data_IF_180299963530
#
_entry.id   IF_180299963530
#
_cell.length_a   1.000
_cell.length_b   1.000
_cell.length_c   1.000
_cell.angle_alpha   90.00
_cell.angle_beta   90.00
_cell.angle_gamma   90.00
#
_symmetry.space_group_name_H-M   'P 1'
#
loop_
_entity.id
_entity.type
_entity.pdbx_description
1 polymer ?
#
# COMPACT_ATOMS: atom_id res chain seq x y z
N UNK A 1 -10.69 2.52 15.39
CA UNK A 1 -9.91 1.25 16.21
C UNK A 1 -11.37 0.34 16.36
N UNK A 2 -10.79 -1.06 16.46
CA UNK A 2 -11.49 -2.26 15.43
C UNK A 2 -11.64 -2.71 17.20
N UNK A 3 -11.29 -2.35 17.85
CA UNK A 3 -11.79 -3.10 19.89
C UNK A 3 -10.83 -4.25 19.24
N UNK A 4 -10.30 -4.87 20.50
CA UNK A 4 -9.90 -6.18 20.35
C UNK A 4 -10.49 -7.33 20.20
N UNK A 5 -11.89 -7.74 19.96
CA UNK A 5 -12.38 -8.86 19.44
C UNK A 5 -12.57 -8.41 17.59
N UNK A 6 -12.71 -7.78 17.54
CA UNK A 6 -12.33 -7.03 15.88
C UNK A 6 -10.89 -7.45 15.61
N UNK A 7 -10.28 -7.06 16.40
CA UNK A 7 -9.07 -7.34 15.80
C UNK A 7 -8.42 -8.44 15.94
N UNK A 8 -8.83 -9.22 17.03
CA UNK A 8 -8.21 -10.75 17.47
C UNK A 8 -8.60 -11.62 15.96
N UNK A 9 -10.17 -10.94 15.38
CA UNK A 9 -11.44 -11.49 14.32
C UNK A 9 -10.05 -11.52 12.83
N UNK A 10 -9.38 -10.01 13.16
CA UNK A 10 -8.91 -9.42 11.60
C UNK A 10 -7.51 -10.50 11.66
N UNK A 11 -6.86 -10.46 12.81
CA UNK A 11 -5.38 -11.54 13.16
C UNK A 11 -5.72 -12.15 12.46
N UNK A 12 -6.35 -13.56 12.66
CA UNK A 12 -6.89 -14.84 12.30
C UNK A 12 -7.21 -14.72 11.05
N UNK A 13 -8.32 -14.42 10.55
CA UNK A 13 -8.39 -13.92 9.08
C UNK A 13 -7.28 -13.78 8.26
N UNK A 14 -6.52 -12.79 8.78
CA UNK A 14 -4.78 -12.62 7.45
C UNK A 14 -3.87 -14.23 7.89
N UNK A 15 -3.92 -14.77 8.92
CA UNK A 15 -3.05 -16.04 9.21
C UNK A 15 -3.54 -16.73 8.45
N UNK A 16 -5.10 -17.07 8.15
CA UNK A 16 -5.55 -18.26 7.17
C UNK A 16 -5.58 -17.61 5.88
N UNK A 17 -5.62 -16.36 5.34
CA UNK A 17 -5.08 -16.16 4.31
C UNK A 17 -3.88 -16.43 3.79
N UNK A 18 -2.90 -15.68 4.48
CA UNK A 18 -1.54 -16.13 4.34
C UNK A 18 -1.43 -17.37 4.08
N UNK A 19 -2.10 -18.41 5.20
CA UNK A 19 -1.78 -19.84 5.12
C UNK A 19 -1.84 -20.46 3.83
N UNK A 20 -3.03 -19.95 3.23
CA UNK A 20 -3.74 -20.76 2.07
C UNK A 20 -3.26 -20.27 0.66
N UNK A 21 -2.34 -19.15 0.66
CA UNK A 21 -1.13 -18.62 0.02
C UNK A 21 0.26 -18.83 0.29
N UNK A 22 0.30 -19.77 1.08
CA UNK A 22 1.84 -20.19 1.70
C UNK A 22 2.50 -20.62 0.56
N UNK A 23 1.84 -21.91 -0.70
CA UNK A 23 2.81 -22.09 -1.36
C UNK A 23 2.95 -21.69 -2.66
N UNK A 24 2.47 -20.71 -2.82
CA UNK A 24 2.62 -19.49 -3.71
C UNK A 24 3.48 -18.28 -3.17
N UNK A 25 3.64 -18.37 -2.16
CA UNK A 25 4.53 -17.02 -1.53
C UNK A 25 6.11 -17.69 -1.68
N UNK A 26 6.16 -19.16 -0.68
CA UNK A 26 7.21 -19.91 -1.25
C UNK A 26 8.47 -20.30 -2.65
N UNK A 27 7.31 -19.94 -3.13
CA UNK A 27 7.71 -20.20 -4.83
C UNK A 27 8.14 -19.12 -5.11
N UNK A 28 7.47 -18.11 -4.72
CA UNK A 28 7.78 -16.62 -5.48
C UNK A 28 9.55 -16.34 -4.48
N UNK A 29 9.42 -16.08 -3.35
CA UNK A 29 10.32 -16.13 -2.27
C UNK A 29 11.61 -16.73 -2.73
N UNK A 30 11.42 -18.22 -3.40
CA UNK A 30 12.87 -18.73 -3.87
C UNK A 30 13.11 -18.38 -5.32
N UNK A 31 12.26 -17.65 -6.20
CA UNK A 31 12.45 -17.38 -7.36
C UNK A 31 13.56 -16.01 -6.96
N UNK A 32 12.69 -15.28 -6.48
CA UNK A 32 13.84 -13.82 -5.84
C UNK A 32 14.95 -13.94 -5.26
N UNK A 33 14.79 -14.51 -4.47
CA UNK A 33 16.00 -14.99 -3.67
C UNK A 33 16.51 -16.62 -3.25
N UNK A 34 17.13 -17.31 -3.83
CA UNK A 34 17.34 -18.57 -3.83
C UNK A 34 17.88 -19.49 -2.36
N UNK A 35 18.20 -18.69 -1.65
CA UNK A 35 19.23 -18.93 -0.34
C UNK A 35 17.93 -18.79 0.46
N UNK A 36 16.62 -17.92 0.70
CA UNK A 36 15.79 -17.81 1.75
C UNK A 36 14.66 -18.76 1.72
N UNK A 37 14.60 -18.77 3.30
CA UNK A 37 13.31 -19.68 3.98
C UNK A 37 12.15 -18.83 4.10
N UNK A 38 11.53 -18.73 3.60
CA UNK A 38 9.96 -18.45 4.73
C UNK A 38 9.54 -18.48 5.98
N UNK A 39 10.34 -19.93 6.41
CA UNK A 39 10.06 -20.42 8.04
C UNK A 39 11.29 -19.72 8.80
N UNK A 40 12.21 -19.14 8.09
CA UNK A 40 13.23 -18.07 8.60
C UNK A 40 12.74 -16.82 8.87
N UNK A 41 11.33 -16.02 8.82
CA UNK A 41 10.96 -14.48 8.54
C UNK A 41 9.95 -14.36 9.38
N UNK A 42 10.08 -12.90 10.06
CA UNK A 42 9.13 -12.75 10.73
C UNK A 42 8.36 -11.67 10.44
N UNK A 43 7.35 -10.96 11.28
CA UNK A 43 6.80 -9.51 10.77
C UNK A 43 5.96 -9.64 9.49
N UNK A 44 5.31 -10.31 9.32
CA UNK A 44 3.87 -10.83 8.36
C UNK A 44 2.95 -9.92 8.46
N UNK A 45 2.73 -9.19 9.87
CA UNK A 45 1.85 -8.09 10.37
C UNK A 45 2.47 -6.94 11.12
N UNK A 46 2.27 -5.32 10.73
CA UNK A 46 3.26 -4.21 11.44
C UNK A 46 2.15 -3.89 11.73
N UNK A 47 2.18 -3.62 12.87
CA UNK A 47 1.09 -2.10 13.50
C UNK A 47 1.76 -1.02 13.06
N UNK A 48 1.24 -0.16 12.22
CA UNK A 48 1.79 1.55 12.04
C UNK A 48 1.17 2.43 13.08
N UNK A 49 1.67 3.34 13.40
CA UNK A 49 0.57 4.68 13.70
C UNK A 49 -0.87 4.77 13.37
N UNK A 50 -0.95 5.06 11.72
CA UNK A 50 -2.04 5.31 11.54
C UNK A 50 -2.46 4.03 10.09
N UNK A 51 -1.79 3.19 9.82
CA UNK A 51 -1.86 2.02 9.27
C UNK A 51 -1.73 0.40 9.27
N UNK A 52 -1.95 -0.64 9.08
CA UNK A 52 -1.37 -2.06 9.26
C UNK A 52 -0.80 -2.15 7.75
N UNK A 53 0.50 -2.84 7.99
CA UNK A 53 1.32 -3.24 6.91
C UNK A 53 0.92 -4.90 7.11
N UNK A 54 0.88 -5.77 5.79
CA UNK A 54 0.61 -6.78 5.78
C UNK A 54 1.63 -7.30 4.97
N UNK A 55 3.05 -8.17 5.22
CA UNK A 55 3.96 -8.70 4.41
C UNK A 55 3.97 -9.74 4.12
N UNK A 56 3.27 -10.42 2.54
CA UNK A 56 3.37 -11.91 2.89
C UNK A 56 4.31 -13.01 2.82
N UNK A 57 5.54 -12.22 2.25
CA UNK A 57 6.87 -13.02 3.00
C UNK A 57 7.59 -12.89 3.62
N UNK A 58 7.05 -11.99 4.56
CA UNK A 58 7.61 -11.55 6.27
C UNK A 58 7.94 -10.40 5.67
N UNK A 59 9.44 -9.81 7.17
CA UNK A 59 10.55 -8.63 7.31
C UNK A 59 11.32 -9.29 7.85
N UNK A 60 12.91 -9.39 7.56
CA UNK A 60 13.44 -9.34 8.32
C UNK A 60 14.64 -8.08 8.24
N UNK A 61 15.33 -7.74 9.43
CA UNK A 61 16.32 -6.58 8.96
C UNK A 61 17.43 -6.34 8.24
N UNK A 62 17.66 -8.08 7.42
CA UNK A 62 19.04 -7.93 6.31
C UNK A 62 18.24 -7.59 5.20
N UNK A 63 16.95 -7.55 4.79
CA UNK A 63 16.02 -7.77 3.74
C UNK A 63 16.55 -6.40 2.86
N UNK A 64 16.61 -6.72 1.49
CA UNK A 64 17.48 -5.65 1.06
C UNK A 64 16.52 -5.07 -0.55
N UNK A 65 16.84 -3.77 -0.83
CA UNK A 65 16.37 -3.35 -1.61
C UNK A 65 16.06 -4.54 -2.75
N UNK A 66 16.98 -5.07 -3.18
CA UNK A 66 17.30 -6.01 -4.57
C UNK A 66 15.87 -7.03 -4.35
N UNK A 67 16.16 -7.59 -3.22
CA UNK A 67 14.67 -8.87 -2.72
C UNK A 67 14.17 -8.30 -2.79
N UNK A 68 13.72 -7.26 -2.21
CA UNK A 68 12.27 -6.44 -2.57
C UNK A 68 11.86 -6.41 -3.80
N UNK A 69 12.71 -6.17 -4.54
CA UNK A 69 12.76 -5.89 -5.77
C UNK A 69 12.12 -6.53 -7.09
N UNK A 70 13.22 -8.00 -6.84
CA UNK A 70 12.95 -9.07 -7.38
C UNK A 70 12.04 -9.70 -6.95
N UNK A 71 11.03 -9.25 -5.89
CA UNK A 71 9.98 -10.12 -5.53
C UNK A 71 8.34 -9.44 -5.80
N UNK A 72 9.37 -8.29 -5.78
CA UNK A 72 7.49 -7.51 -6.60
C UNK A 72 7.89 -7.67 -8.32
N UNK A 73 8.42 -8.14 -8.50
CA UNK A 73 8.51 -7.99 -10.29
C UNK A 73 7.91 -9.91 -10.34
N UNK A 74 8.47 -10.55 -9.20
CA UNK A 74 7.73 -12.18 -9.58
C UNK A 74 6.18 -12.19 -9.02
N UNK A 75 6.00 -11.38 -8.02
CA UNK A 75 4.77 -11.15 -7.96
C UNK A 75 3.46 -10.40 -8.75
N UNK A 76 4.27 -9.55 -9.52
CA UNK A 76 3.24 -8.76 -10.35
C UNK A 76 2.82 -9.84 -11.96
N UNK A 77 3.91 -10.34 -11.93
CA UNK A 77 3.18 -11.51 -12.97
C UNK A 77 2.43 -12.74 -12.60
N UNK A 78 3.05 -13.38 -11.34
CA UNK A 78 1.95 -14.15 -10.27
C UNK A 78 0.49 -13.81 -9.95
N UNK A 79 0.59 -12.52 -9.47
CA UNK A 79 -0.63 -11.98 -8.65
C UNK A 79 -1.15 -12.50 -7.60
N UNK A 80 0.41 -12.62 -6.74
CA UNK A 80 -0.33 -13.25 -5.34
C UNK A 80 -0.88 -12.49 -4.38
N UNK A 81 -0.16 -11.02 -4.30
CA UNK A 81 -0.32 -10.16 -3.76
C UNK A 81 -2.12 -10.04 -3.79
N UNK A 82 -2.28 -9.31 -5.08
CA UNK A 82 -3.80 -9.55 -6.01
C UNK A 82 -5.08 -10.32 -4.93
N UNK A 83 -4.48 -12.25 -4.77
CA UNK A 83 -5.49 -12.88 -4.44
C UNK A 83 -5.77 -12.45 -3.01
N UNK A 84 -4.55 -12.07 -1.86
CA UNK A 84 -4.48 -11.81 -1.08
C UNK A 84 -5.64 -10.61 -0.68
N UNK A 85 -5.00 -9.63 -1.39
CA UNK A 85 -6.05 -8.30 -1.31
C UNK A 85 -7.34 -8.60 -1.73
N UNK A 86 -7.96 -9.45 -2.56
CA UNK A 86 -9.47 -10.06 -2.96
C UNK A 86 -10.05 -10.58 -1.93
N UNK A 87 -9.02 -11.86 -0.99
CA UNK A 87 -9.94 -12.23 -0.02
C UNK A 87 -9.86 -11.42 1.12
N UNK A 88 -9.50 -10.22 1.62
CA UNK A 88 -9.20 -9.42 2.68
C UNK A 88 -10.42 -8.46 2.27
N UNK A 89 -10.43 -8.18 1.02
CA UNK A 89 -11.44 -7.21 0.91
C UNK A 89 -12.78 -8.07 1.00
N UNK A 90 -12.78 -9.10 0.45
CA UNK A 90 -14.01 -9.99 0.81
C UNK A 90 -14.55 -10.47 2.01
N UNK A 91 -13.74 -10.30 3.03
CA UNK A 91 -13.61 -10.67 4.72
C UNK A 91 -13.62 -9.06 5.71
N UNK A 92 -13.29 -8.41 4.95
CA UNK A 92 -12.77 -7.23 5.55
C UNK A 92 -12.89 -5.90 5.02
N UNK A 93 -13.91 -6.02 3.75
CA UNK A 93 -13.35 -4.37 2.99
C UNK A 93 -14.31 -3.62 3.33
N UNK A 94 -14.70 -2.33 2.63
CA UNK A 94 -15.18 -1.56 2.59
C UNK A 94 -17.44 -1.67 3.24
N UNK A 95 -17.35 -2.42 2.68
CA UNK A 95 -18.90 -3.35 2.53
C UNK A 95 -19.39 -4.14 4.05
N UNK A 96 -18.18 -4.16 5.20
CA UNK A 96 -18.34 -4.64 5.99
C UNK A 96 -18.17 -4.09 7.39
N UNK A 97 -19.00 -4.80 8.43
CA UNK A 97 -18.08 -4.11 9.49
C UNK A 97 -17.04 -3.70 10.11
N UNK A 98 -15.86 -3.81 9.47
CA UNK A 98 -14.73 -3.31 9.39
C UNK A 98 -14.38 -1.96 8.80
N UNK A 99 -14.81 -2.14 7.75
CA UNK A 99 -14.80 -0.82 6.62
C UNK A 99 -13.45 -0.44 6.57
N UNK A 100 -13.00 -1.52 5.77
CA UNK A 100 -11.11 -1.75 5.84
C UNK A 100 -10.90 -1.01 3.79
N UNK A 101 -9.91 -0.75 3.53
CA UNK A 101 -9.34 -0.69 2.62
C UNK A 101 -7.88 -1.14 2.16
N UNK A 102 -7.40 -1.62 1.20
CA UNK A 102 -6.51 -2.41 1.12
C UNK A 102 -5.70 -2.13 0.10
N UNK A 103 -4.42 -1.60 -0.19
CA UNK A 103 -3.61 -1.27 -1.35
C UNK A 103 -2.04 -2.19 -1.33
N UNK A 104 -2.12 -2.33 -2.39
CA UNK A 104 -0.14 -3.25 -2.44
C UNK A 104 0.56 -2.39 -2.51
N UNK A 105 1.14 -1.62 -1.19
CA UNK A 105 2.11 -0.93 -0.98
C UNK A 105 3.70 -0.88 -1.13
N UNK A 106 4.46 -0.23 -1.95
CA UNK A 106 6.12 -0.30 -2.28
C UNK A 106 6.07 -2.01 -2.99
N UNK A 107 6.97 -2.75 -2.72
CA UNK A 107 7.62 -3.95 -3.21
C UNK A 107 7.05 -5.08 -2.69
N UNK A 108 6.63 -5.37 -1.51
CA UNK A 108 6.24 -6.69 -0.83
C UNK A 108 5.44 -6.38 0.26
N UNK A 109 4.66 -4.96 0.65
CA UNK A 109 3.87 -5.03 1.53
C UNK A 109 2.33 -4.72 0.80
N UNK A 110 1.17 -4.73 1.34
CA UNK A 110 0.17 -4.36 1.42
C UNK A 110 -0.65 -3.76 2.47
N UNK A 111 -1.10 -2.13 2.32
CA UNK A 111 -1.51 -1.69 3.36
C UNK A 111 -2.85 -1.39 3.98
N UNK A 112 -3.25 -1.46 5.06
CA UNK A 112 -4.58 -1.67 5.34
C UNK A 112 -4.65 -0.10 6.23
N UNK A 113 -5.86 0.25 5.91
CA UNK A 113 -6.42 1.44 6.34
C UNK A 113 -7.86 1.71 6.39
N UNK A 114 -8.16 2.49 7.50
CA UNK A 114 -10.09 2.60 7.17
C UNK A 114 -10.49 2.99 5.55
N UNK A 115 -11.21 2.55 5.46
CA UNK A 115 -11.94 3.93 4.13
C UNK A 115 -12.29 4.97 4.33
N UNK A 116 -11.62 5.87 3.20
CA UNK A 116 -11.37 7.51 3.27
C UNK A 116 -10.09 7.65 4.09
N UNK A 117 -9.35 6.88 4.11
CA UNK A 117 -7.39 6.77 4.96
C UNK A 117 -6.81 7.08 3.70
N UNK A 118 -6.92 7.64 2.46
CA UNK A 118 -6.63 7.73 1.51
C UNK A 118 -5.43 9.22 1.48
N UNK A 119 -4.75 9.64 0.35
CA UNK A 119 -3.92 10.97 0.64
C UNK A 119 -4.98 11.86 0.54
N UNK A 120 -6.59 11.82 0.27
CA UNK A 120 -6.90 12.56 0.57
C UNK A 120 -7.59 13.26 1.93
N UNK A 121 -7.24 12.86 2.98
CA UNK A 121 -7.40 12.76 4.31
C UNK A 121 -6.54 13.49 4.68
N UNK A 122 -5.41 14.05 4.42
CA UNK A 122 -4.63 15.21 4.49
C UNK A 122 -5.83 16.89 4.13
N UNK A 123 -6.56 16.65 3.26
CA UNK A 123 -6.88 17.93 2.77
C UNK A 123 -7.98 18.35 3.82
N UNK A 124 -8.27 17.80 4.65
CA UNK A 124 -9.62 17.96 5.50
C UNK A 124 -8.36 19.05 7.11
N UNK A 125 -7.06 18.90 6.79
CA UNK A 125 -6.24 19.78 7.63
C UNK A 125 -6.20 21.29 6.71
N UNK A 126 -5.94 21.25 5.87
CA UNK A 126 -6.54 22.50 4.59
C UNK A 126 -7.32 22.94 4.30
N UNK A 127 -7.63 24.25 5.17
CA UNK A 127 -8.87 24.56 4.85
C UNK A 127 -8.80 25.80 3.90
N UNK A 128 -9.81 25.70 3.44
CA UNK A 128 -10.14 26.73 1.87
C UNK A 128 -9.99 27.92 2.13
N UNK A 129 -10.03 28.63 3.12
CA UNK A 129 -9.92 29.86 3.29
C UNK A 129 -8.36 30.27 3.54
N UNK A 130 -7.48 29.54 3.80
CA UNK A 130 -6.27 29.51 4.01
C UNK A 130 -5.56 28.92 2.73
N UNK A 131 -5.59 27.83 1.93
CA UNK A 131 -5.59 27.26 1.19
C UNK A 131 -6.23 27.25 -0.28
N UNK A 132 -6.83 28.70 -0.68
CA UNK A 132 -7.81 28.73 -2.11
C UNK A 132 -7.10 27.78 -3.52
N UNK A 133 -5.97 27.21 -2.97
CA UNK A 133 -5.18 26.62 -4.60
C UNK A 133 -4.52 25.65 -3.90
N UNK A 134 -4.66 24.51 -4.23
CA UNK A 134 -3.50 23.74 -3.76
C UNK A 134 -3.03 22.74 -4.80
N UNK A 135 -1.77 22.50 -5.40
CA UNK A 135 -1.20 21.79 -6.30
C UNK A 135 -0.68 20.89 -5.78
N UNK A 136 -0.82 19.54 -6.17
CA UNK A 136 -0.29 18.25 -5.85
C UNK A 136 0.54 17.44 -6.81
N UNK A 137 1.59 17.25 -6.42
CA UNK A 137 2.39 16.25 -7.15
C UNK A 137 2.53 14.90 -6.94
N UNK A 138 2.15 14.00 -8.11
CA UNK A 138 2.28 12.48 -7.88
C UNK A 138 2.82 11.72 -9.08
N UNK A 139 3.48 10.40 -8.95
CA UNK A 139 4.22 9.56 -9.86
C UNK A 139 3.22 8.24 -9.90
N UNK A 140 2.40 8.28 -8.98
CA UNK A 140 1.62 7.26 -9.19
C UNK A 140 -0.24 7.93 -9.19
N UNK A 141 -0.45 8.25 -10.36
CA UNK A 141 -1.52 9.26 -10.45
C UNK A 141 -2.89 8.17 -11.27
N UNK A 142 -2.49 7.04 -11.86
CA UNK A 142 -3.57 6.39 -12.67
C UNK A 142 -4.79 5.39 -11.88
N UNK A 143 -5.15 5.63 -12.47
CA UNK A 143 -5.87 4.67 -11.53
C UNK A 143 -5.82 3.41 -10.92
N UNK A 144 -6.14 2.76 -9.54
CA UNK A 144 -5.47 2.42 -8.52
C UNK A 144 -4.11 2.38 -8.22
N UNK A 145 -3.49 3.32 -8.56
CA UNK A 145 -2.24 4.08 -8.41
C UNK A 145 -1.93 5.49 -6.47
N UNK A 146 -1.39 4.71 -5.77
CA UNK A 146 -1.59 5.62 -4.27
C UNK A 146 -1.44 6.78 -4.23
N UNK A 147 -1.81 7.61 -5.46
CA UNK A 147 -1.87 8.83 -5.43
C UNK A 147 -3.27 9.29 -6.35
N UNK A 148 -3.77 8.75 -6.90
CA UNK A 148 -4.86 8.89 -7.76
C UNK A 148 -5.95 9.75 -7.78
N UNK A 149 -6.22 9.06 -5.58
CA UNK A 149 -7.80 10.30 -5.09
C UNK A 149 -7.56 11.60 -4.73
N UNK A 150 -6.22 11.83 -4.78
CA UNK A 150 -5.64 12.99 -4.16
C UNK A 150 -5.14 13.94 -5.27
N UNK A 151 -4.56 13.06 -6.57
CA UNK A 151 -4.77 13.54 -7.55
C UNK A 151 -6.06 14.30 -8.93
N UNK A 152 -6.81 13.35 -8.41
CA UNK A 152 -8.42 13.64 -9.31
C UNK A 152 -8.91 14.30 -8.12
N UNK A 153 -8.66 14.62 -6.87
CA UNK A 153 -9.51 15.37 -5.93
C UNK A 153 -9.99 17.21 -6.51
N UNK A 154 -11.00 17.32 -6.41
CA UNK A 154 -11.94 18.68 -7.00
C UNK A 154 -11.12 20.02 -5.97
N UNK A 155 -10.43 19.70 -5.01
CA UNK A 155 -9.98 20.62 -4.09
C UNK A 155 -8.13 20.96 -4.82
N UNK A 156 -7.34 19.88 -5.32
CA UNK A 156 -6.27 19.94 -6.05
C UNK A 156 -6.14 20.13 -7.63
N UNK A 157 -5.44 20.69 -8.14
CA UNK A 157 -5.04 20.90 -9.22
C UNK A 157 -3.65 19.75 -9.31
N UNK A 158 -3.76 18.50 -9.91
CA UNK A 158 -3.12 17.79 -9.87
C UNK A 158 -1.94 17.97 -11.01
N UNK A 159 -0.70 17.53 -10.72
CA UNK A 159 -0.04 17.46 -11.74
C UNK A 159 1.27 16.24 -11.65
N UNK A 160 0.97 15.56 -12.71
CA UNK A 160 1.78 13.93 -12.72
C UNK A 160 2.77 14.05 -13.05
N UNK A 161 3.79 13.64 -12.47
CA UNK A 161 5.03 13.52 -12.43
C UNK A 161 6.06 12.06 -12.61
N UNK A 162 7.56 12.33 -13.30
CA UNK A 162 8.06 10.68 -13.90
C UNK A 162 9.29 10.94 -13.01
N UNK A 163 9.86 11.73 -12.40
CA UNK A 163 11.12 11.59 -11.61
C UNK A 163 11.02 12.70 -10.39
N UNK A 164 11.96 12.94 -9.59
CA UNK A 164 12.62 14.13 -8.97
C UNK A 164 12.82 15.39 -10.33
N UNK A 165 13.09 15.22 -10.79
CA UNK A 165 13.26 16.56 -11.78
C UNK A 165 12.82 16.79 -12.91
N UNK A 166 11.53 15.87 -12.96
CA UNK A 166 10.11 16.31 -13.69
C UNK A 166 9.50 17.14 -12.78
N UNK A 167 9.46 17.10 -11.63
CA UNK A 167 8.46 17.88 -10.48
C UNK A 167 9.30 18.76 -10.29
N UNK A 168 10.62 19.30 -10.44
CA UNK A 168 11.44 20.61 -10.14
C UNK A 168 11.22 21.25 -11.49
N UNK A 169 11.23 20.85 -12.70
CA UNK A 169 10.97 21.44 -13.91
C UNK A 169 9.50 22.62 -14.01
N UNK A 170 8.46 21.63 -13.29
CA UNK A 170 7.16 21.90 -13.26
C UNK A 170 6.70 22.75 -11.85
N UNK A 171 7.43 22.42 -10.77
CA UNK A 171 7.42 23.39 -9.94
C UNK A 171 8.12 25.14 -10.65
N UNK A 172 9.23 24.85 -10.96
CA UNK A 172 9.90 26.13 -11.81
C UNK A 172 8.88 26.90 -12.51
N UNK A 173 8.14 26.49 -13.48
CA UNK A 173 7.23 26.33 -14.52
C UNK A 173 5.95 27.30 -14.17
N UNK A 174 5.35 26.92 -12.86
CA UNK A 174 4.44 27.23 -12.40
C UNK A 174 4.94 28.50 -11.58
N UNK A 175 5.74 28.49 -10.82
CA UNK A 175 6.42 29.95 -10.15
C UNK A 175 7.20 30.93 -10.46
N UNK A 176 7.86 30.83 -11.31
CA UNK A 176 8.26 31.94 -12.48
C UNK A 176 7.47 32.63 -13.78
N UNK A 177 6.58 31.61 -14.05
CA UNK A 177 5.62 32.79 -15.03
C UNK A 177 5.07 33.68 -14.58
#
# INVERSE_FOLDING_TARGET
HLGEERWAAFEAGITKILADEREATVRLLRLAAPAENLDERDTFLERRQCTVNICPIGRVPALTKEERGAFDKVDAEDGMRRRVVAELVRQFGPSTEYNLTFSIGGQIGIDVCPQGWDKTFCLQFLPEVQFPTIHFFGDKTHEGGGDYELYEHPRTIGHAVTSAADTLAQVEALLLS
#
